data_IF_151008639043
#
_entry.id   IF_151008639043
#
_cell.length_a   1.000
_cell.length_b   1.000
_cell.length_c   1.000
_cell.angle_alpha   90.00
_cell.angle_beta   90.00
_cell.angle_gamma   90.00
#
_symmetry.space_group_name_H-M   'P 1'
#
loop_
_entity.id
_entity.type
_entity.pdbx_description
1 polymer ?
#
# COMPACT_ATOMS: atom_id res chain seq x y z
N UNK A 1 0.13 -15.85 5.99
CA UNK A 1 0.07 -16.17 4.87
C UNK A 1 1.50 -16.62 4.03
N UNK A 2 1.72 -17.63 3.30
CA UNK A 2 2.85 -17.82 2.56
C UNK A 2 3.42 -17.04 1.49
N UNK A 3 4.22 -16.74 1.78
CA UNK A 3 5.15 -16.08 0.68
C UNK A 3 6.75 -16.18 0.23
N UNK A 4 6.25 -15.91 -1.57
CA UNK A 4 7.78 -16.64 -2.11
C UNK A 4 8.75 -15.04 -2.51
N UNK A 5 9.08 -14.42 -2.19
CA UNK A 5 9.88 -12.78 -2.59
C UNK A 5 10.46 -13.13 -4.06
N UNK A 6 10.49 -12.16 -4.83
CA UNK A 6 11.14 -12.32 -5.61
C UNK A 6 12.66 -11.94 -5.71
N UNK A 7 13.75 -12.41 -6.31
CA UNK A 7 15.11 -12.29 -5.81
C UNK A 7 15.34 -10.54 -5.55
N UNK A 8 15.04 -9.83 -6.34
CA UNK A 8 15.21 -8.11 -6.37
C UNK A 8 14.74 -8.15 -5.11
N UNK A 9 13.86 -8.25 -4.47
CA UNK A 9 13.57 -7.30 -3.10
C UNK A 9 13.67 -8.64 -1.85
N UNK A 10 13.95 -10.42 -2.46
CA UNK A 10 14.23 -11.33 -1.04
C UNK A 10 15.69 -10.60 0.32
N UNK A 11 16.13 -9.95 -0.05
CA UNK A 11 17.24 -9.77 0.55
C UNK A 11 17.46 -8.38 1.05
N UNK A 12 16.49 -7.77 0.92
CA UNK A 12 16.41 -6.32 1.07
C UNK A 12 15.95 -5.91 2.40
N UNK A 13 16.29 -4.77 3.07
CA UNK A 13 15.71 -4.08 4.66
C UNK A 13 14.03 -4.68 4.58
N UNK A 14 13.22 -3.85 3.53
CA UNK A 14 11.51 -3.81 2.44
C UNK A 14 11.76 -4.83 2.42
N UNK A 15 12.17 -5.59 1.73
CA UNK A 15 11.55 -7.21 1.66
C UNK A 15 11.80 -7.88 2.66
N UNK A 16 12.38 -7.95 3.74
CA UNK A 16 12.81 -8.82 4.63
C UNK A 16 11.78 -8.68 6.19
N UNK A 17 11.08 -7.07 6.50
CA UNK A 17 10.25 -6.44 7.02
C UNK A 17 8.85 -6.61 6.18
N UNK A 18 8.43 -6.56 5.06
CA UNK A 18 7.35 -6.40 4.35
C UNK A 18 6.96 -8.34 4.21
N UNK A 19 7.67 -9.46 4.39
CA UNK A 19 7.48 -10.67 4.12
C UNK A 19 7.40 -11.33 5.77
N UNK A 20 7.88 -10.47 6.78
CA UNK A 20 7.12 -10.68 8.02
C UNK A 20 5.88 -10.08 8.47
N UNK A 21 5.39 -9.31 8.11
CA UNK A 21 4.05 -8.30 8.04
C UNK A 21 3.45 -9.24 7.21
N UNK A 22 3.74 -10.18 6.26
CA UNK A 22 2.49 -10.53 5.01
C UNK A 22 2.03 -12.09 5.53
N UNK A 23 3.69 -12.51 6.48
CA UNK A 23 3.14 -13.59 7.04
C UNK A 23 2.52 -13.84 8.15
N UNK A 24 1.87 -12.90 8.85
CA UNK A 24 1.39 -12.67 9.64
C UNK A 24 -0.34 -12.31 9.24
N UNK A 25 -0.61 -12.49 8.17
CA UNK A 25 -1.93 -11.85 7.59
C UNK A 25 -2.57 -13.48 7.05
N UNK A 26 -3.89 -14.20 7.30
CA UNK A 26 -4.53 -14.84 7.60
C UNK A 26 -5.75 -14.66 6.47
N UNK A 27 -6.07 -13.38 6.29
CA UNK A 27 -6.88 -13.41 5.45
C UNK A 27 -8.41 -13.37 5.90
N UNK A 28 -8.37 -13.56 7.37
CA UNK A 28 -10.23 -13.48 8.16
C UNK A 28 -10.80 -12.40 7.28
N UNK A 29 -10.64 -11.23 7.00
CA UNK A 29 -11.34 -9.53 6.74
C UNK A 29 -12.09 -9.12 7.82
N UNK A 30 -11.72 -9.32 9.03
CA UNK A 30 -11.99 -8.66 10.14
C UNK A 30 -11.62 -6.87 9.88
N UNK A 31 -10.90 -6.73 9.15
CA UNK A 31 -9.72 -5.17 8.73
C UNK A 31 -10.93 -4.89 7.67
N UNK A 32 -11.78 -5.63 7.08
CA UNK A 32 -12.88 -5.12 5.88
C UNK A 32 -13.72 -4.12 6.66
N UNK A 33 -14.40 -4.13 7.79
CA UNK A 33 -14.91 -3.83 8.52
C UNK A 33 -14.69 -1.99 9.05
N UNK A 34 -13.82 -1.86 9.21
CA UNK A 34 -12.90 -0.91 10.00
C UNK A 34 -12.38 0.08 8.45
N UNK A 35 -12.40 -0.33 7.32
CA UNK A 35 -12.34 0.38 5.75
C UNK A 35 -12.77 1.37 5.49
N UNK A 36 -12.15 2.65 5.39
CA UNK A 36 -13.69 3.58 5.26
C UNK A 36 -13.72 3.31 2.95
N UNK A 37 -12.39 3.44 2.92
CA UNK A 37 -12.76 3.12 1.33
C UNK A 37 -13.12 1.52 0.70
N UNK A 38 -13.20 1.06 1.45
CA UNK A 38 -13.74 -0.81 1.34
C UNK A 38 -15.55 -0.74 1.90
N UNK A 39 -15.90 0.19 2.71
CA UNK A 39 -17.47 0.69 2.97
C UNK A 39 -18.18 1.80 1.93
N UNK A 40 -17.09 2.46 1.15
CA UNK A 40 -17.80 3.48 0.28
C UNK A 40 -17.85 2.24 -1.09
N UNK A 41 -16.63 1.60 -1.71
CA UNK A 41 -16.35 1.58 -2.90
C UNK A 41 -16.84 0.07 -2.84
N UNK A 42 -17.37 -0.48 -1.65
CA UNK A 42 -17.50 -1.90 -2.11
C UNK A 42 -16.52 -3.42 -2.94
N UNK A 43 -14.98 -2.83 -2.98
CA UNK A 43 -14.09 -3.33 -4.07
C UNK A 43 -13.29 -4.03 -3.49
N UNK A 44 -13.28 -5.23 -3.09
CA UNK A 44 -12.18 -5.97 -2.65
C UNK A 44 -11.01 -5.56 -2.41
N UNK A 45 -10.28 -5.50 -3.81
CA UNK A 45 -9.33 -4.18 -3.85
C UNK A 45 -8.83 -3.40 -3.15
N UNK A 46 -10.20 -2.51 -2.97
CA UNK A 46 -9.83 -1.43 -1.84
C UNK A 46 -9.76 -1.81 -0.43
N UNK A 47 -9.85 -3.10 0.24
CA UNK A 47 -9.78 -3.01 1.22
C UNK A 47 -8.61 -3.43 1.88
N UNK A 48 -8.08 -3.62 3.22
CA UNK A 48 -6.78 -3.54 3.89
C UNK A 48 -6.06 -5.62 3.07
N UNK A 49 -6.76 -6.35 3.42
CA UNK A 49 -6.79 -7.68 2.67
C UNK A 49 -6.55 -7.56 1.32
N UNK A 50 -7.50 -7.18 0.23
CA UNK A 50 -7.57 -6.88 -0.92
C UNK A 50 -5.93 -6.44 -1.06
N UNK A 51 -5.38 -5.36 -0.88
CA UNK A 51 -4.37 -4.31 -0.66
C UNK A 51 -3.16 -5.11 -0.29
N UNK A 52 -3.40 -5.79 0.87
CA UNK A 52 -1.69 -7.03 1.07
C UNK A 52 -1.79 -8.04 0.32
N UNK A 53 -2.98 -8.65 -0.48
CA UNK A 53 -2.46 -9.43 -1.33
C UNK A 53 -1.91 -8.90 -2.80
N UNK A 54 -1.86 -7.59 -2.98
CA UNK A 54 -1.73 -7.04 -3.94
C UNK A 54 -0.12 -6.53 -3.60
N UNK A 55 0.07 -6.11 -3.00
CA UNK A 55 1.68 -5.98 -2.64
C UNK A 55 2.22 -7.17 -2.36
N UNK A 56 1.38 -8.35 -1.85
CA UNK A 56 2.21 -9.89 -2.18
C UNK A 56 2.66 -9.84 -3.14
N UNK A 57 1.90 -9.80 -4.50
CA UNK A 57 1.76 -10.12 -5.62
C UNK A 57 2.92 -8.99 -6.20
N UNK A 58 3.09 -7.95 -5.87
CA UNK A 58 4.19 -7.45 -6.36
C UNK A 58 4.78 -8.04 -5.85
N UNK A 59 5.65 -8.37 -4.86
CA UNK A 59 7.16 -8.66 -4.67
C UNK A 59 7.59 -10.15 -4.24
N UNK A 60 6.17 -10.87 -5.43
CA UNK A 60 6.44 -12.24 -5.71
C UNK A 60 7.20 -11.70 -7.31
N UNK A 61 7.27 -10.71 -7.55
CA UNK A 61 8.01 -10.55 -8.84
C UNK A 61 6.45 -10.72 -10.22
N UNK A 62 4.85 -10.63 -9.61
CA UNK A 62 4.32 -10.17 -10.78
C UNK A 62 4.05 -8.91 -11.06
N UNK A 63 3.62 -8.49 -12.18
CA UNK A 63 3.87 -7.55 -13.25
C UNK A 63 2.75 -6.59 -12.19
N UNK A 64 3.27 -5.04 -12.37
CA UNK A 64 2.91 -4.07 -12.09
C UNK A 64 1.70 -2.97 -12.83
N UNK A 65 0.88 -2.76 -12.57
CA UNK A 65 -0.41 -2.04 -13.25
C UNK A 65 -0.69 -1.09 -12.64
N UNK A 66 -0.72 0.10 -13.28
CA UNK A 66 -1.64 1.23 -12.79
C UNK A 66 -2.88 1.06 -12.16
N UNK A 67 -3.41 -0.17 -12.01
CA UNK A 67 -4.43 -0.66 -11.29
C UNK A 67 -3.99 -0.57 -9.94
N UNK A 68 -2.93 -1.61 -9.71
CA UNK A 68 -2.33 -1.69 -8.53
C UNK A 68 -1.86 -0.70 -8.02
N UNK A 69 -1.76 0.48 -8.56
CA UNK A 69 -1.03 1.79 -8.00
C UNK A 69 -2.47 2.54 -7.54
N UNK A 70 -3.20 2.67 -8.26
CA UNK A 70 -4.76 3.24 -7.96
C UNK A 70 -5.10 2.46 -6.87
N UNK A 71 -5.54 1.33 -6.32
CA UNK A 71 -6.08 0.78 -5.11
C UNK A 71 -4.67 0.91 -4.28
N UNK A 72 -3.70 1.02 -4.05
CA UNK A 72 -3.11 1.39 -3.41
C UNK A 72 -2.89 2.74 -2.86
N UNK A 73 -2.96 3.61 -3.40
CA UNK A 73 -3.18 5.27 -3.90
C UNK A 73 -5.12 5.71 -2.92
N UNK A 74 -6.06 4.73 -3.13
CA UNK A 74 -6.74 5.38 -2.19
C UNK A 74 -6.93 4.77 -0.96
N UNK A 75 -5.98 4.13 -0.05
CA UNK A 75 -5.84 3.91 1.09
C UNK A 75 -5.30 5.03 1.72
N UNK A 76 -6.21 5.73 2.77
CA UNK A 76 -6.28 6.75 3.87
C UNK A 76 -4.83 6.54 4.43
N UNK A 77 -4.25 5.91 4.90
CA UNK A 77 -3.38 5.84 6.06
C UNK A 77 -3.79 5.71 7.53
N UNK A 78 -5.49 5.51 7.41
CA UNK A 78 -5.73 5.54 8.94
C UNK A 78 -5.57 4.48 9.67
N UNK A 79 -5.06 3.60 9.35
CA UNK A 79 -4.56 2.65 10.65
C UNK A 79 -5.68 2.12 11.50
N UNK A 80 -6.86 1.95 10.96
CA UNK A 80 -7.80 1.39 11.71
C UNK A 80 -8.20 0.12 11.14
N UNK A 81 -7.73 -0.60 10.35
CA UNK A 81 -7.34 -1.95 10.46
C UNK A 81 -6.38 -2.24 10.89
N UNK A 82 -4.79 -1.69 11.72
CA UNK A 82 -4.10 -2.38 12.12
C UNK A 82 -4.38 -2.44 13.12
N UNK A 83 -5.41 -1.74 13.99
CA UNK A 83 -5.97 -1.84 15.10
C UNK A 83 -6.78 -3.27 15.84
N UNK A 84 -7.62 -3.13 14.43
CA UNK A 84 -8.78 -4.48 14.35
C UNK A 84 -7.97 -5.57 14.57
N UNK A 85 -6.69 -5.97 13.68
CA UNK A 85 -6.46 -6.91 13.13
C UNK A 85 -6.09 -7.88 14.21
N UNK A 86 -6.45 -8.97 14.17
CA UNK A 86 -6.31 -10.08 15.59
C UNK A 86 -4.92 -10.72 15.54
N UNK A 87 -3.90 -10.75 14.45
CA UNK A 87 -2.97 -12.06 14.15
C UNK A 87 -2.49 -10.51 14.04
N UNK A 88 -1.96 -9.12 14.54
CA UNK A 88 -1.01 -7.94 14.61
C UNK A 88 -0.57 -7.52 12.95
N UNK A 89 -1.06 -7.40 12.32
CA UNK A 89 -0.63 -7.35 10.93
C UNK A 89 0.11 -6.00 11.00
N UNK A 90 1.15 -5.10 10.71
CA UNK A 90 1.50 -3.78 10.81
C UNK A 90 0.89 -3.00 9.32
N UNK A 91 0.23 -2.75 9.16
CA UNK A 91 -0.33 -2.74 7.83
C UNK A 91 -0.06 -1.58 7.19
N UNK A 92 0.17 -0.22 8.15
CA UNK A 92 0.97 0.76 8.04
C UNK A 92 2.01 1.07 7.33
N UNK A 93 3.36 -0.15 8.17
CA UNK A 93 4.71 -0.27 7.35
C UNK A 93 4.38 -1.03 6.13
N UNK A 94 3.77 -1.77 5.95
CA UNK A 94 3.45 -2.89 4.50
C UNK A 94 2.49 -1.77 2.97
N UNK A 95 1.85 -0.72 3.64
CA UNK A 95 1.49 -0.15 3.03
C UNK A 95 2.47 1.09 2.42
N UNK A 96 3.09 1.60 3.04
CA UNK A 96 4.30 2.23 2.79
C UNK A 96 5.34 1.29 2.09
N UNK A 97 5.51 0.50 2.34
CA UNK A 97 6.92 -0.22 1.53
C UNK A 97 6.09 -0.90 -0.21
N UNK A 98 4.68 -0.81 0.05
CA UNK A 98 3.95 -1.22 -1.53
C UNK A 98 3.86 -0.17 -2.16
N UNK A 99 3.65 1.03 -1.53
CA UNK A 99 3.44 2.10 -2.21
C UNK A 99 4.97 2.62 -3.31
N UNK A 100 5.99 2.23 -1.90
CA UNK A 100 7.36 3.14 -2.39
C UNK A 100 7.70 2.16 -3.96
N UNK A 101 7.70 0.81 -3.39
CA UNK A 101 7.83 0.04 -4.74
C UNK A 101 6.96 0.42 -5.94
N UNK A 102 5.90 0.15 -6.24
CA UNK A 102 4.50 0.46 -7.04
C UNK A 102 5.27 1.63 -7.78
N UNK A 103 5.89 3.33 -6.96
CA UNK A 103 5.85 4.01 -7.55
C UNK A 103 6.93 4.01 -8.60
N UNK A 104 8.14 3.18 -8.30
CA UNK A 104 9.24 3.12 -9.09
C UNK A 104 9.40 2.16 -9.98
N UNK A 105 8.04 1.44 -10.26
CA UNK A 105 7.59 0.46 -11.18
C UNK A 105 6.59 1.37 -12.34
N UNK A 106 5.89 1.91 -11.75
CA UNK A 106 4.38 2.25 -12.54
C UNK A 106 4.82 4.12 -12.83
N UNK A 107 4.77 4.44 -13.94
CA UNK A 107 4.88 6.02 -14.11
C UNK A 107 3.52 6.39 -13.83
N UNK A 108 3.13 7.15 -13.63
CA UNK A 108 2.47 7.73 -13.36
C UNK A 108 1.47 8.80 -14.45
N UNK A 109 0.50 9.28 -14.49
CA UNK A 109 0.17 10.93 -15.40
C UNK A 109 0.74 11.60 -15.26
N UNK A 110 1.21 12.42 -16.16
CA UNK A 110 1.54 13.93 -16.17
C UNK A 110 0.98 14.65 -15.19
N UNK A 111 -0.55 14.41 -15.41
CA UNK A 111 -1.35 15.23 -14.77
C UNK A 111 -1.01 15.43 -13.19
N UNK A 112 -0.75 14.13 -12.93
CA UNK A 112 -0.61 13.59 -11.64
C UNK A 112 0.26 14.44 -11.18
N UNK A 113 1.47 13.80 -11.82
CA UNK A 113 2.75 14.29 -11.60
C UNK A 113 3.24 15.70 -11.24
N UNK A 114 2.58 16.96 -11.85
CA UNK A 114 2.43 18.28 -11.54
C UNK A 114 1.76 18.34 -10.68
N UNK A 115 0.83 18.20 -10.37
CA UNK A 115 -0.41 18.32 -9.44
C UNK A 115 0.26 17.68 -7.60
N UNK A 116 1.20 16.67 -7.44
CA UNK A 116 1.65 16.39 -6.72
C UNK A 116 2.97 16.97 -6.68
N UNK A 117 3.51 17.57 -7.43
CA UNK A 117 4.88 18.51 -7.45
C UNK A 117 4.41 19.66 -6.86
N UNK A 118 3.54 20.25 -7.73
CA UNK A 118 2.85 21.96 -7.07
C UNK A 118 2.30 21.65 -5.71
N UNK A 119 1.80 20.59 -5.31
CA UNK A 119 1.44 20.63 -3.49
C UNK A 119 2.51 20.71 -2.88
N UNK A 120 3.34 20.36 -3.25
CA UNK A 120 4.53 19.62 -2.13
C UNK A 120 5.38 21.01 -2.42
N UNK A 121 5.54 21.40 -3.16
CA UNK A 121 6.15 22.70 -3.36
C UNK A 121 4.93 23.87 -2.70
N UNK A 122 3.75 24.14 -2.65
CA UNK A 122 2.88 24.63 -1.74
C UNK A 122 3.13 24.35 -0.49
N UNK A 123 3.05 23.17 0.07
CA UNK A 123 2.69 22.96 1.17
C UNK A 123 4.02 22.77 2.05
N UNK A 124 5.61 23.01 1.50
CA UNK A 124 6.87 23.15 1.88
C UNK A 124 7.26 24.60 2.06
N UNK A 125 6.88 25.42 1.02
CA UNK A 125 7.29 26.69 1.02
C UNK A 125 6.68 27.60 1.74
N UNK A 126 7.13 27.65 2.72
CA UNK A 126 6.49 28.50 4.01
C UNK A 126 5.95 30.48 3.51
N UNK A 127 6.54 31.12 2.74
CA UNK A 127 5.65 31.85 2.53
C UNK A 127 4.56 31.84 1.49
N UNK A 128 4.79 30.73 0.87
CA UNK A 128 3.51 30.58 -0.01
C UNK A 128 1.99 30.17 0.80
N UNK A 129 2.31 29.70 1.86
CA UNK A 129 1.51 28.71 2.82
C UNK A 129 1.24 29.77 3.32
N UNK A 130 1.64 30.61 4.19
CA UNK A 130 0.81 31.48 4.67
C UNK A 130 0.57 32.90 4.28
#
# INVERSE_FOLDING_TARGET
>A
MDTQLADWIKDTPDGIAADAILRKCVHCGFCTATCPTYQILGDELDSPRGRIYLIKQVLEGKQVTRKTQQHLDRCLTCRNCETTCPSGVKYGQLIDIGRKIVDERVERPMSEKLTRESLKMLMTNRPMFT
#
